data_IF_509146109729
#
_entry.id   IF_509146109729
#
_cell.length_a   1.000
_cell.length_b   1.000
_cell.length_c   1.000
_cell.angle_alpha   90.00
_cell.angle_beta   90.00
_cell.angle_gamma   90.00
#
_symmetry.space_group_name_H-M   'P 1'
#
loop_
_entity.id
_entity.type
_entity.pdbx_description
1 polymer ?
#
# COMPACT_ATOMS: atom_id res chain seq x y z
N UNK A 1 -32.03 -29.86 -51.09
CA UNK A 1 -31.85 -28.50 -50.17
C UNK A 1 -32.69 -29.13 -49.79
N UNK A 2 -32.38 -29.53 -47.99
CA UNK A 2 -33.01 -30.57 -47.23
C UNK A 2 -32.86 -32.10 -47.73
N UNK A 3 -32.61 -33.15 -46.92
CA UNK A 3 -32.39 -33.94 -45.90
C UNK A 3 -32.10 -35.29 -45.67
N UNK A 4 -31.71 -35.94 -44.96
CA UNK A 4 -31.65 -37.71 -44.20
C UNK A 4 -31.93 -38.38 -44.88
N UNK A 5 -30.70 -39.53 -44.88
CA UNK A 5 -31.04 -41.21 -44.32
C UNK A 5 -31.20 -42.06 -45.10
N UNK A 6 -29.77 -42.93 -44.52
CA UNK A 6 -29.21 -44.52 -44.69
C UNK A 6 -30.57 -45.24 -44.69
N UNK A 7 -29.94 -46.34 -45.28
CA UNK A 7 -30.07 -47.67 -44.94
C UNK A 7 -29.02 -48.78 -45.66
N UNK A 8 -28.43 -50.16 -45.10
CA UNK A 8 -27.77 -50.45 -43.63
C UNK A 8 -27.10 -51.60 -44.31
N UNK A 9 -26.83 -53.00 -43.83
CA UNK A 9 -26.80 -54.49 -43.99
C UNK A 9 -24.50 -54.81 -43.71
N UNK A 10 -24.70 -54.81 -42.52
CA UNK A 10 -23.74 -56.16 -41.62
C UNK A 10 -23.48 -57.40 -42.70
N UNK A 11 -22.24 -57.78 -42.27
CA UNK A 11 -21.65 -59.58 -41.96
C UNK A 11 -20.03 -59.83 -43.27
N UNK A 12 -19.55 -60.64 -42.68
CA UNK A 12 -19.52 -61.64 -41.68
C UNK A 12 -18.30 -62.12 -41.31
N UNK A 13 -17.85 -62.68 -39.72
CA UNK A 13 -16.71 -63.29 -39.55
C UNK A 13 -16.33 -64.56 -40.53
N UNK A 14 -14.60 -64.66 -40.48
CA UNK A 14 -14.11 -65.67 -39.89
C UNK A 14 -12.61 -65.22 -39.02
N UNK A 15 -12.07 -66.43 -38.24
CA UNK A 15 -10.47 -66.67 -37.41
C UNK A 15 -9.47 -67.07 -37.89
N UNK A 16 -8.08 -66.51 -37.69
CA UNK A 16 -7.14 -67.49 -37.30
C UNK A 16 -6.20 -67.58 -36.41
N UNK A 17 -5.56 -67.78 -35.90
CA UNK A 17 -4.28 -67.75 -34.51
C UNK A 17 -2.81 -67.14 -34.76
N UNK A 18 -2.53 -66.56 -34.37
CA UNK A 18 -1.04 -65.78 -33.80
C UNK A 18 0.38 -66.22 -34.70
N UNK A 19 1.12 -66.06 -35.25
CA UNK A 19 2.57 -65.60 -34.59
C UNK A 19 3.73 -64.54 -34.92
N UNK A 20 4.31 -64.15 -34.49
CA UNK A 20 4.94 -63.36 -33.57
C UNK A 20 6.65 -62.48 -34.68
N UNK A 21 6.30 -61.19 -34.78
CA UNK A 21 7.87 -60.36 -34.68
C UNK A 21 7.87 -60.29 -36.57
N UNK A 22 7.74 -59.14 -37.08
CA UNK A 22 9.00 -57.96 -36.72
C UNK A 22 8.31 -56.64 -37.29
N UNK A 23 9.01 -55.58 -36.98
CA UNK A 23 9.19 -53.98 -37.66
C UNK A 23 7.99 -53.78 -38.29
N UNK A 24 7.62 -52.46 -38.17
CA UNK A 24 8.54 -50.76 -37.43
C UNK A 24 7.98 -50.01 -36.44
N UNK A 25 7.76 -49.47 -35.92
CA UNK A 25 7.55 -48.25 -35.00
C UNK A 25 7.97 -46.52 -35.61
N UNK A 26 6.76 -45.83 -36.25
CA UNK A 26 7.33 -44.61 -36.31
C UNK A 26 7.14 -43.55 -34.89
N UNK A 27 8.35 -43.45 -34.79
CA UNK A 27 8.21 -42.15 -33.44
C UNK A 27 8.31 -41.14 -33.94
N UNK A 28 6.50 -40.30 -32.98
CA UNK A 28 6.54 -39.11 -33.39
C UNK A 28 7.10 -38.82 -32.35
N UNK A 29 8.33 -38.01 -32.88
CA UNK A 29 8.79 -36.97 -31.53
C UNK A 29 8.37 -35.70 -31.28
N UNK A 30 7.12 -35.96 -30.53
CA UNK A 30 7.01 -34.85 -29.69
C UNK A 30 7.94 -34.24 -28.64
N UNK A 31 8.51 -33.32 -29.69
CA UNK A 31 9.56 -32.23 -28.93
C UNK A 31 8.95 -31.74 -27.52
N UNK A 32 9.18 -31.74 -26.44
CA UNK A 32 8.63 -31.03 -25.60
C UNK A 32 9.46 -29.92 -25.19
N UNK A 33 8.99 -28.99 -26.33
CA UNK A 33 9.84 -27.57 -26.15
C UNK A 33 9.07 -26.73 -24.51
N UNK A 34 10.45 -26.65 -23.98
CA UNK A 34 10.00 -26.06 -22.80
C UNK A 34 10.27 -24.23 -23.57
N UNK A 35 9.32 -23.81 -23.72
CA UNK A 35 9.04 -22.68 -24.21
C UNK A 35 8.48 -22.27 -22.57
N UNK A 36 9.69 -21.91 -21.73
CA UNK A 36 9.42 -21.25 -20.45
C UNK A 36 9.66 -20.24 -21.94
N UNK A 37 8.94 -18.99 -22.30
CA UNK A 37 9.22 -17.85 -21.94
C UNK A 37 9.43 -17.50 -21.21
N UNK A 38 11.08 -17.10 -20.66
CA UNK A 38 11.34 -15.92 -19.77
C UNK A 38 10.99 -14.57 -20.24
N UNK A 39 9.88 -13.97 -19.63
CA UNK A 39 9.31 -12.59 -20.01
C UNK A 39 10.91 -11.74 -20.08
N UNK A 40 11.18 -10.73 -20.62
CA UNK A 40 12.09 -10.37 -20.66
C UNK A 40 12.30 -9.34 -19.62
N UNK A 41 11.27 -9.45 -18.48
CA UNK A 41 10.99 -8.53 -17.22
C UNK A 41 12.20 -8.71 -16.39
N UNK A 42 13.41 -9.40 -16.76
CA UNK A 42 14.73 -9.56 -15.33
C UNK A 42 15.58 -8.23 -15.78
N UNK A 43 14.91 -6.70 -16.66
CA UNK A 43 16.38 -5.88 -16.87
C UNK A 43 15.17 -4.68 -17.44
N UNK A 44 14.42 -4.20 -16.78
CA UNK A 44 13.84 -2.68 -16.99
C UNK A 44 14.29 -2.04 -16.13
N UNK A 45 14.70 -2.30 -15.25
CA UNK A 45 15.52 -0.97 -14.27
C UNK A 45 17.20 -1.19 -14.56
N UNK A 46 17.38 -2.02 -15.22
CA UNK A 46 19.04 -2.48 -15.66
C UNK A 46 20.16 -1.17 -16.21
N UNK A 47 19.41 -0.16 -16.85
CA UNK A 47 19.82 1.39 -17.22
C UNK A 47 18.58 2.71 -16.22
N UNK A 48 18.46 2.50 -15.26
CA UNK A 48 17.83 2.99 -13.87
C UNK A 48 18.55 4.48 -13.61
N UNK A 49 17.86 5.25 -14.15
CA UNK A 49 18.49 7.07 -13.91
C UNK A 49 17.24 7.73 -13.23
N UNK A 50 17.46 8.37 -12.86
CA UNK A 50 16.68 9.81 -12.86
C UNK A 50 17.04 11.16 -12.96
N UNK A 51 16.06 11.93 -12.99
CA UNK A 51 16.21 13.69 -12.51
C UNK A 51 15.63 13.97 -11.56
N UNK A 52 15.62 14.79 -11.08
CA UNK A 52 15.29 16.02 -9.91
C UNK A 52 15.06 17.01 -9.63
N UNK A 53 13.74 17.47 -10.30
CA UNK A 53 13.81 18.98 -9.98
C UNK A 53 12.97 19.61 -8.56
N UNK A 54 12.94 20.59 -8.19
CA UNK A 54 12.00 21.25 -7.29
C UNK A 54 11.35 22.48 -7.53
N UNK A 55 9.76 22.07 -6.91
CA UNK A 55 8.68 22.73 -7.07
C UNK A 55 8.33 23.47 -6.12
N UNK A 56 7.91 24.69 -5.60
CA UNK A 56 7.40 25.64 -4.50
C UNK A 56 6.05 25.55 -4.59
N UNK A 57 5.16 25.32 -3.76
CA UNK A 57 3.36 26.16 -4.10
C UNK A 57 3.58 27.39 -3.57
N UNK A 58 3.33 28.09 -4.14
CA UNK A 58 2.85 29.50 -3.70
C UNK A 58 1.47 29.66 -3.08
N UNK A 59 1.13 29.37 -2.03
CA UNK A 59 0.28 30.13 -0.84
C UNK A 59 -0.08 31.14 -0.55
N UNK A 60 -0.03 32.16 -2.01
CA UNK A 60 -0.19 33.43 -1.96
C UNK A 60 -0.08 34.64 -0.47
N UNK A 61 -1.46 34.80 0.27
CA UNK A 61 -1.49 35.64 1.24
C UNK A 61 -1.89 34.81 2.60
N UNK A 62 -2.07 33.22 1.98
CA UNK A 62 -2.75 32.26 3.31
C UNK A 62 -1.18 31.39 3.69
N UNK A 63 -1.90 30.57 4.85
CA UNK A 63 -0.96 29.44 5.13
C UNK A 63 -1.59 28.32 4.78
N UNK A 64 -0.40 27.38 4.57
CA UNK A 64 -0.01 26.01 4.83
C UNK A 64 0.55 25.45 6.08
N UNK A 65 -0.27 24.70 6.97
CA UNK A 65 0.47 24.32 7.92
C UNK A 65 0.99 22.98 8.08
N UNK A 66 2.81 22.88 8.11
CA UNK A 66 3.43 21.85 7.60
C UNK A 66 4.19 21.29 9.03
N UNK A 67 3.50 22.06 10.22
CA UNK A 67 4.26 21.40 11.27
C UNK A 67 4.25 20.14 12.01
N UNK A 68 3.56 19.05 10.92
CA UNK A 68 3.62 17.87 11.13
C UNK A 68 3.82 16.98 9.60
N UNK A 69 4.96 17.99 8.41
CA UNK A 69 4.61 17.71 7.15
C UNK A 69 3.67 18.24 6.53
N UNK A 70 3.18 17.52 5.44
CA UNK A 70 2.05 17.55 4.69
C UNK A 70 0.90 16.80 5.69
N UNK A 71 1.58 15.75 6.54
CA UNK A 71 0.35 15.24 7.34
C UNK A 71 -0.72 14.04 6.64
N UNK A 72 -1.96 14.45 6.84
CA UNK A 72 -3.43 13.89 6.44
C UNK A 72 -3.33 14.83 4.72
N UNK A 73 -2.91 14.23 3.49
CA UNK A 73 -3.65 14.63 2.48
C UNK A 73 -3.74 13.48 1.78
N UNK A 74 -4.19 13.83 0.47
CA UNK A 74 -4.68 12.83 -0.48
C UNK A 74 -4.91 13.84 -1.93
N UNK A 75 -4.72 12.99 -2.97
CA UNK A 75 -4.99 13.29 -4.45
C UNK A 75 -6.61 13.41 -4.83
N UNK A 76 -6.98 14.69 -5.66
CA UNK A 76 -8.45 14.42 -6.21
C UNK A 76 -8.90 13.46 -7.24
N UNK A 77 -9.73 12.80 -7.63
CA UNK A 77 -9.92 11.80 -9.00
C UNK A 77 -9.07 12.13 -9.94
N UNK A 78 -9.00 13.22 -10.58
CA UNK A 78 -8.12 13.87 -11.58
C UNK A 78 -6.93 14.09 -11.50
N UNK A 79 -6.43 13.63 -10.61
CA UNK A 79 -4.99 13.96 -9.92
C UNK A 79 -4.14 15.62 -10.29
N UNK A 80 -5.12 16.53 -10.25
CA UNK A 80 -4.67 17.82 -10.67
C UNK A 80 -4.67 18.54 -9.46
N UNK A 81 -5.67 18.13 -8.39
CA UNK A 81 -5.25 18.40 -6.87
C UNK A 81 -4.66 17.83 -6.08
N UNK A 82 -3.98 18.63 -5.12
CA UNK A 82 -3.79 17.44 -3.92
C UNK A 82 -4.79 18.62 -2.99
N UNK A 83 -5.28 17.35 -2.02
CA UNK A 83 -6.26 18.06 -0.22
C UNK A 83 -5.14 17.94 0.60
N UNK A 84 -5.17 18.91 1.50
CA UNK A 84 -4.36 18.52 3.03
C UNK A 84 -5.24 18.68 3.80
N UNK A 85 -5.24 18.30 4.89
CA UNK A 85 -6.08 18.74 6.31
C UNK A 85 -5.29 19.56 6.89
N UNK A 86 -5.50 19.99 7.69
CA UNK A 86 -4.93 21.38 8.75
C UNK A 86 -5.56 20.95 9.97
N UNK A 87 -4.95 20.37 11.11
CA UNK A 87 -5.25 19.85 12.45
C UNK A 87 -5.36 21.27 12.84
N UNK A 88 -4.94 22.02 12.54
CA UNK A 88 -4.87 23.32 13.88
C UNK A 88 -5.86 24.33 12.99
N UNK A 89 -6.59 24.06 12.56
CA UNK A 89 -7.63 24.38 11.80
C UNK A 89 -8.41 24.25 10.81
N UNK A 90 -9.05 23.28 11.88
CA UNK A 90 -10.31 22.18 10.67
C UNK A 90 -10.64 22.68 9.35
N UNK A 91 -9.54 22.71 8.56
CA UNK A 91 -10.09 22.74 6.89
C UNK A 91 -9.31 21.91 6.61
N UNK A 92 -9.61 22.48 4.93
CA UNK A 92 -8.83 21.49 3.81
C UNK A 92 -8.16 22.40 3.08
N UNK A 93 -6.86 22.17 2.70
CA UNK A 93 -6.17 23.42 1.87
C UNK A 93 -6.22 22.27 0.77
N UNK A 94 -6.68 22.60 -0.79
CA UNK A 94 -6.53 22.58 -1.78
C UNK A 94 -5.61 23.51 -2.65
N UNK A 95 -4.47 22.57 -3.08
CA UNK A 95 -3.66 22.84 -3.97
C UNK A 95 -3.64 22.16 -5.28
N UNK A 96 -3.37 22.88 -6.32
CA UNK A 96 -3.23 22.86 -7.61
C UNK A 96 -1.68 22.51 -7.89
N UNK A 97 -1.89 21.10 -8.27
CA UNK A 97 -0.12 20.50 -9.19
C UNK A 97 -0.14 20.80 -10.40
N UNK A 98 -0.93 21.90 -11.26
CA UNK A 98 -0.45 22.19 -12.12
C UNK A 98 -0.10 23.73 -12.46
N UNK A 99 -0.96 24.37 -11.41
CA UNK A 99 -0.73 26.18 -11.29
C UNK A 99 0.49 26.37 -9.96
N UNK A 100 0.88 25.04 -9.21
CA UNK A 100 1.63 25.29 -8.30
C UNK A 100 0.75 26.53 -6.77
N UNK A 101 -0.46 26.21 -6.65
CA UNK A 101 -0.79 27.23 -5.92
C UNK A 101 -2.03 26.79 -5.09
N UNK A 102 -2.01 27.49 -3.81
CA UNK A 102 -3.07 27.06 -2.81
C UNK A 102 -4.41 27.93 -3.21
N UNK A 103 -4.73 27.03 -4.12
CA UNK A 103 -6.15 27.63 -4.37
C UNK A 103 -7.54 28.36 -3.45
N UNK A 104 -8.36 27.22 -2.58
CA UNK A 104 -8.97 27.11 -1.97
C UNK A 104 -8.49 26.82 -0.82
N UNK A 105 -8.89 26.92 0.65
CA UNK A 105 -8.98 26.75 1.94
C UNK A 105 -10.67 26.26 2.37
N UNK A 106 -11.30 25.11 2.64
CA UNK A 106 -12.34 24.70 3.11
C UNK A 106 -12.70 24.60 4.25
N UNK A 107 -13.17 25.24 5.14
CA UNK A 107 -13.78 24.85 6.66
C UNK A 107 -14.69 23.75 6.85
N UNK A 108 -14.14 23.39 7.80
CA UNK A 108 -14.87 22.09 8.59
C UNK A 108 -15.37 22.52 10.02
N UNK A 109 -16.44 22.06 10.84
CA UNK A 109 -17.07 22.11 11.56
C UNK A 109 -16.36 21.20 12.87
N UNK A 110 -16.27 21.19 13.84
CA UNK A 110 -15.70 20.35 14.91
C UNK A 110 -16.93 19.61 15.63
N UNK A 111 -17.93 20.84 15.68
CA UNK A 111 -19.56 19.89 16.43
C UNK A 111 -20.56 20.46 15.54
N UNK A 112 -21.47 19.54 15.89
CA UNK A 112 -23.11 19.99 15.74
C UNK A 112 -22.77 18.98 14.34
N UNK A 113 -24.28 19.08 13.20
CA UNK A 113 -24.37 18.28 12.83
C UNK A 113 -23.56 17.48 11.57
N UNK A 114 -22.53 18.93 11.32
CA UNK A 114 -21.63 18.34 10.65
C UNK A 114 -20.11 17.89 10.66
N UNK A 115 -20.35 18.26 12.44
CA UNK A 115 -19.24 17.90 13.21
C UNK A 115 -18.09 16.56 12.73
N UNK A 116 -16.72 16.98 12.33
CA UNK A 116 -16.06 16.09 12.17
C UNK A 116 -15.60 15.06 13.44
N UNK A 117 -14.36 13.90 13.15
CA UNK A 117 -13.62 13.21 14.23
C UNK A 117 -12.67 14.67 15.13
N UNK A 118 -12.66 14.29 16.17
CA UNK A 118 -11.35 15.26 17.01
C UNK A 118 -10.28 14.93 16.38
N UNK A 119 -10.07 13.56 16.23
CA UNK A 119 -8.44 13.43 15.47
C UNK A 119 -8.91 12.86 13.91
N UNK A 120 -8.62 13.43 12.97
CA UNK A 120 -9.02 12.65 11.92
C UNK A 120 -7.30 11.93 11.33
N UNK A 121 -7.36 10.57 11.61
CA UNK A 121 -6.68 9.77 10.68
C UNK A 121 -6.10 9.04 9.29
N UNK A 122 -7.26 9.94 8.80
CA UNK A 122 -7.41 9.05 6.96
C UNK A 122 -8.32 10.48 6.61
N UNK A 123 -7.74 10.37 4.81
CA UNK A 123 -8.80 11.67 4.28
C UNK A 123 -9.11 10.64 3.03
N UNK A 124 -9.93 10.58 2.17
CA UNK A 124 -10.02 9.58 1.10
C UNK A 124 -11.27 10.31 0.01
N UNK A 125 -10.91 10.48 -1.64
CA UNK A 125 -12.02 10.37 -2.05
C UNK A 125 -12.84 9.32 -2.48
N UNK A 126 -13.87 9.15 -2.63
CA UNK A 126 -14.73 8.88 -3.61
C UNK A 126 -15.13 9.15 -5.03
N UNK A 127 -15.33 8.50 -6.02
CA UNK A 127 -15.47 8.89 -7.52
C UNK A 127 -16.47 9.93 -7.65
N UNK A 128 -17.89 9.49 -6.37
CA UNK A 128 -18.44 10.92 -6.97
C UNK A 128 -18.03 12.40 -6.13
N UNK A 129 -17.01 12.46 -5.99
CA UNK A 129 -16.28 13.36 -5.72
C UNK A 129 -16.74 13.94 -4.21
N UNK A 130 -17.59 13.10 -3.14
CA UNK A 130 -17.50 13.24 -2.01
C UNK A 130 -15.92 12.59 -0.82
N UNK A 131 -15.73 13.06 -0.17
CA UNK A 131 -14.39 13.07 0.89
C UNK A 131 -15.20 11.81 2.04
N UNK A 132 -14.33 10.99 2.11
CA UNK A 132 -14.42 10.32 3.25
C UNK A 132 -13.23 10.97 4.65
N UNK A 133 -13.81 11.25 5.34
CA UNK A 133 -12.76 11.54 6.83
C UNK A 133 -13.17 10.40 8.02
N UNK A 134 -12.14 9.58 8.37
CA UNK A 134 -12.27 9.43 9.55
C UNK A 134 -11.05 9.21 10.63
N UNK A 135 -11.73 9.29 11.76
CA UNK A 135 -11.10 9.81 12.81
C UNK A 135 -11.34 8.50 14.08
N UNK A 136 -10.16 9.13 15.14
CA UNK A 136 -10.44 8.56 16.53
C UNK A 136 -12.09 7.86 17.37
N UNK A 137 -11.65 6.58 17.66
CA UNK A 137 -13.15 5.86 17.76
C UNK A 137 -13.80 5.19 16.88
N UNK A 138 -13.33 5.40 15.54
CA UNK A 138 -13.66 4.67 14.70
C UNK A 138 -15.23 5.62 14.07
N UNK A 139 -14.69 6.56 13.79
CA UNK A 139 -15.63 7.71 13.42
C UNK A 139 -15.47 8.03 12.40
N UNK A 140 -16.80 7.92 11.39
CA UNK A 140 -15.92 7.76 9.67
C UNK A 140 -17.69 8.68 9.20
N UNK A 141 -17.31 9.92 8.27
CA UNK A 141 -18.63 10.47 7.61
C UNK A 141 -17.58 10.71 6.09
N UNK A 142 -18.74 11.01 5.70
CA UNK A 142 -18.80 11.04 4.18
C UNK A 142 -19.16 13.02 4.24
N UNK A 143 -18.44 13.88 3.50
CA UNK A 143 -18.68 14.84 3.74
C UNK A 143 -18.47 15.31 2.05
N UNK A 144 -19.24 16.87 1.63
CA UNK A 144 -18.80 17.83 1.02
C UNK A 144 -17.39 18.12 0.92
N UNK A 145 -16.73 18.71 -0.13
CA UNK A 145 -15.67 19.58 0.20
C UNK A 145 -16.33 20.85 0.80
N UNK A 146 -17.11 21.62 0.78
CA UNK A 146 -17.87 22.92 1.32
C UNK A 146 -18.36 22.15 2.89
N UNK A 147 -17.57 21.01 3.39
CA UNK A 147 -17.91 21.03 5.27
C UNK A 147 -18.98 20.41 5.47
N UNK A 148 -20.30 19.71 4.15
CA UNK A 148 -21.46 19.76 4.97
C UNK A 148 -21.06 17.90 4.70
N UNK A 149 -21.77 17.52 6.01
CA UNK A 149 -21.78 15.78 6.03
C UNK A 149 -23.50 15.59 5.46
N UNK A 150 -22.90 14.41 4.77
CA UNK A 150 -23.63 13.56 4.02
C UNK A 150 -24.10 12.19 4.71
N UNK A 151 -23.21 11.50 5.41
CA UNK A 151 -23.64 10.18 5.45
C UNK A 151 -22.75 10.28 6.77
N UNK A 152 -23.23 9.92 7.61
CA UNK A 152 -22.58 9.02 9.28
C UNK A 152 -21.91 7.62 8.82
N UNK A 153 -20.75 7.12 8.38
CA UNK A 153 -20.39 5.23 8.32
C UNK A 153 -20.54 4.78 9.66
N UNK A 154 -21.22 4.14 9.65
CA UNK A 154 -21.18 3.06 10.87
C UNK A 154 -20.76 1.94 11.03
N UNK A 155 -18.97 1.83 11.13
CA UNK A 155 -18.80 0.52 11.30
C UNK A 155 -18.48 -0.63 12.24
N UNK A 156 -19.71 -0.15 13.07
CA UNK A 156 -19.51 -0.69 14.41
C UNK A 156 -20.09 -2.41 14.01
N UNK A 157 -18.72 -3.37 14.62
CA UNK A 157 -18.56 -4.88 13.84
C UNK A 157 -20.04 -5.61 14.33
N UNK A 158 -20.70 -5.33 15.77
CA UNK A 158 -21.83 -5.86 15.63
C UNK A 158 -23.14 -5.67 14.87
N UNK A 159 -23.09 -5.00 14.19
CA UNK A 159 -24.38 -4.53 13.08
C UNK A 159 -23.69 -5.11 11.59
N UNK A 160 -22.59 -5.62 11.94
CA UNK A 160 -22.19 -6.56 10.48
C UNK A 160 -21.91 -8.33 10.92
N UNK A 161 -22.86 -8.80 9.93
CA UNK A 161 -22.97 -10.57 9.93
C UNK A 161 -21.76 -10.83 9.73
N UNK A 162 -20.90 -11.58 10.78
CA UNK A 162 -19.80 -12.10 9.97
C UNK A 162 -18.35 -11.59 11.25
N UNK A 163 -18.80 -10.62 12.06
CA UNK A 163 -17.94 -9.76 12.87
C UNK A 163 -18.81 -9.20 13.93
N UNK A 164 -19.54 -10.19 14.59
CA UNK A 164 -20.44 -9.89 16.12
C UNK A 164 -19.38 -10.51 17.30
N UNK A 165 -18.33 -10.57 16.84
CA UNK A 165 -17.45 -11.14 17.59
C UNK A 165 -16.37 -10.33 18.10
N UNK A 166 -16.36 -9.02 17.67
CA UNK A 166 -15.25 -8.05 17.27
C UNK A 166 -16.21 -6.67 18.02
N UNK A 167 -15.52 -5.67 18.62
CA UNK A 167 -15.86 -4.63 19.48
C UNK A 167 -15.38 -3.43 18.61
N UNK A 168 -16.01 -2.42 19.02
CA UNK A 168 -15.73 -1.47 18.00
C UNK A 168 -14.14 -1.16 17.99
N UNK A 169 -13.93 -0.71 19.24
CA UNK A 169 -12.07 -1.04 20.02
C UNK A 169 -11.68 -1.62 19.29
N UNK A 170 -11.60 -3.02 18.46
CA UNK A 170 -11.06 -3.58 18.09
C UNK A 170 -10.32 -2.95 16.56
N UNK A 171 -11.25 -1.73 16.30
CA UNK A 171 -10.74 -1.26 15.09
C UNK A 171 -9.50 -0.70 15.31
N UNK A 172 -8.88 -0.62 14.40
CA UNK A 172 -7.54 0.03 14.45
C UNK A 172 -7.74 1.47 13.54
N UNK A 173 -6.46 2.33 13.94
CA UNK A 173 -6.27 3.80 12.64
C UNK A 173 -6.16 3.94 11.51
N UNK A 174 -5.76 2.58 10.75
CA UNK A 174 -5.31 2.50 9.74
C UNK A 174 -6.44 1.48 8.63
N UNK A 175 -6.94 2.42 7.70
CA UNK A 175 -8.64 2.32 6.88
C UNK A 175 -8.70 2.73 5.73
N UNK A 176 -9.06 2.11 4.83
CA UNK A 176 -9.09 2.52 3.31
C UNK A 176 -10.71 2.36 3.26
N UNK A 177 -11.12 2.76 2.23
CA UNK A 177 -12.72 2.46 1.70
C UNK A 177 -12.39 1.84 -0.63
N UNK A 178 -13.38 1.12 -0.88
CA UNK A 178 -13.61 1.42 -2.26
C UNK A 178 -13.91 2.51 -2.55
N UNK A 179 -13.82 2.97 -4.07
CA UNK A 179 -13.84 4.32 -4.77
C UNK A 179 -15.21 4.46 -4.97
N UNK A 180 -15.94 3.58 -5.25
CA UNK A 180 -17.55 3.75 -4.93
C UNK A 180 -17.94 3.74 -3.50
N UNK A 181 -17.46 3.75 -2.49
CA UNK A 181 -17.44 4.00 -1.04
C UNK A 181 -18.53 2.44 -0.58
N UNK A 182 -18.62 1.35 -1.20
CA UNK A 182 -19.10 -0.05 -1.04
C UNK A 182 -18.65 -0.95 0.54
N UNK A 183 -17.21 -0.78 -0.33
CA UNK A 183 -15.95 -1.56 0.97
C UNK A 183 -15.66 -0.76 1.81
N UNK A 184 -15.34 -0.87 2.99
CA UNK A 184 -14.75 -0.73 4.11
C UNK A 184 -13.48 -1.75 4.52
N UNK A 185 -12.30 -1.19 4.28
CA UNK A 185 -11.49 -2.45 5.38
C UNK A 185 -10.43 -1.64 6.25
N UNK A 186 -10.17 -2.02 7.42
CA UNK A 186 -9.77 -1.77 8.33
C UNK A 186 -8.81 -3.12 8.71
N UNK A 187 -7.17 -2.33 9.37
CA UNK A 187 -6.52 -3.02 10.39
C UNK A 187 -7.05 -3.29 11.88
N UNK A 188 -7.07 -4.52 11.82
CA UNK A 188 -7.76 -4.32 13.53
C UNK A 188 -6.65 -3.39 14.35
N UNK A 189 -6.89 -3.50 15.34
CA UNK A 189 -5.82 -2.82 16.41
C UNK A 189 -5.03 -3.59 17.21
N UNK A 190 -3.96 -3.45 16.87
CA UNK A 190 -2.86 -4.27 17.52
C UNK A 190 -3.29 -4.19 19.13
N UNK A 191 -3.34 -5.46 20.07
CA UNK A 191 -3.66 -5.96 20.73
C UNK A 191 -2.49 -6.59 21.72
N UNK A 192 -2.76 -7.48 22.68
CA UNK A 192 -1.98 -8.06 23.62
C UNK A 192 -1.30 -9.29 22.94
N UNK A 193 -2.05 -9.65 22.01
CA UNK A 193 -1.75 -10.93 21.21
C UNK A 193 -1.29 -10.16 19.87
N UNK A 194 -0.46 -9.40 19.67
CA UNK A 194 0.23 -9.21 18.34
C UNK A 194 -0.16 -9.75 16.66
N UNK A 195 -1.35 -10.20 17.14
CA UNK A 195 -2.23 -10.17 15.63
C UNK A 195 -2.54 -9.62 14.55
N UNK A 196 -2.03 -9.81 13.86
CA UNK A 196 -1.93 -8.83 12.15
C UNK A 196 -3.50 -9.55 11.56
N UNK A 197 -4.22 -8.86 11.86
CA UNK A 197 -5.81 -8.98 10.90
C UNK A 197 -6.60 -7.60 9.89
N UNK A 198 -7.25 -8.17 8.89
CA UNK A 198 -8.12 -7.07 8.09
C UNK A 198 -9.05 -7.63 8.18
N UNK A 199 -9.62 -6.69 8.70
CA UNK A 199 -11.38 -6.67 8.57
C UNK A 199 -11.91 -5.52 7.69
N UNK A 200 -12.79 -6.75 6.66
CA UNK A 200 -13.14 -5.71 5.58
C UNK A 200 -14.84 -6.04 5.67
N UNK A 201 -15.68 -4.78 5.92
CA UNK A 201 -17.20 -4.53 5.53
C UNK A 201 -17.53 -4.58 4.45
N UNK A 202 -18.34 -4.39 3.84
CA UNK A 202 -19.59 -4.66 2.79
C UNK A 202 -21.07 -3.56 3.49
N UNK A 203 -20.35 -2.52 3.43
CA UNK A 203 -21.79 -1.54 3.38
C UNK A 203 -22.77 -1.81 3.10
N UNK A 204 -23.34 -2.32 2.28
CA UNK A 204 -24.77 -2.42 1.25
C UNK A 204 -25.12 -3.89 1.67
N UNK A 205 -24.20 -4.93 1.87
CA UNK A 205 -25.10 -5.66 2.44
C UNK A 205 -24.94 -6.13 4.08
N UNK A 206 -24.61 -5.40 4.58
CA UNK A 206 -24.06 -4.96 6.26
C UNK A 206 -23.24 -6.91 6.58
N UNK A 207 -22.50 -7.16 5.76
CA UNK A 207 -21.55 -8.76 6.23
C UNK A 207 -20.17 -7.65 6.18
N UNK A 208 -19.42 -8.97 6.88
CA UNK A 208 -18.21 -8.34 6.76
C UNK A 208 -17.51 -9.77 7.88
N UNK A 209 -16.08 -9.59 7.24
CA UNK A 209 -15.24 -11.05 7.93
C UNK A 209 -13.80 -10.13 8.03
N UNK A 210 -12.74 -11.21 8.90
CA UNK A 210 -11.86 -11.02 9.34
C UNK A 210 -10.89 -12.03 8.62
N UNK A 211 -9.81 -11.65 8.14
CA UNK A 211 -8.51 -12.46 7.54
C UNK A 211 -7.28 -12.14 8.37
N UNK A 212 -7.10 -13.04 8.85
CA UNK A 212 -5.60 -13.43 9.77
C UNK A 212 -4.33 -13.35 8.73
N UNK A 213 -3.39 -12.22 8.90
CA UNK A 213 -2.26 -12.49 8.33
C UNK A 213 -1.09 -12.43 8.63
N UNK A 214 -0.68 -13.47 8.90
CA UNK A 214 0.59 -14.44 9.94
C UNK A 214 1.84 -13.72 9.41
N UNK A 215 1.96 -13.17 7.69
CA UNK A 215 3.03 -12.46 7.28
C UNK A 215 3.47 -11.18 7.49
N UNK A 216 2.56 -10.68 8.49
CA UNK A 216 2.84 -9.14 8.92
C UNK A 216 3.57 -9.29 10.40
N UNK A 217 2.98 -10.41 10.79
CA UNK A 217 3.15 -9.98 12.31
C UNK A 217 4.46 -9.97 12.93
N UNK A 218 6.04 -10.44 11.99
CA UNK A 218 7.33 -9.94 12.26
C UNK A 218 7.43 -8.18 12.09
N UNK A 219 6.45 -7.43 11.69
CA UNK A 219 6.13 -6.20 12.10
C UNK A 219 6.49 -5.90 13.53
N UNK A 220 6.31 -6.70 14.31
CA UNK A 220 6.16 -6.43 15.38
C UNK A 220 7.14 -7.14 16.60
N UNK A 221 8.16 -8.03 15.81
CA UNK A 221 9.33 -8.38 16.18
C UNK A 221 10.27 -7.16 16.06
N UNK A 222 10.34 -6.64 15.43
CA UNK A 222 11.40 -5.02 15.69
C UNK A 222 10.43 -3.96 16.04
N UNK A 223 9.59 -4.37 16.77
CA UNK A 223 9.34 -2.87 17.17
C UNK A 223 9.22 -2.89 19.22
N UNK A 224 10.20 -1.56 19.41
CA UNK A 224 10.86 -1.57 20.98
C UNK A 224 10.19 -0.25 21.68
N UNK A 225 9.46 -0.70 22.65
CA UNK A 225 9.60 1.06 23.72
C UNK A 225 10.59 1.05 24.57
N UNK A 226 10.54 1.91 24.86
CA UNK A 226 11.65 2.52 26.42
C UNK A 226 10.83 3.64 26.86
N UNK A 227 10.54 3.40 27.79
CA UNK A 227 9.87 4.56 29.15
C UNK A 227 11.00 5.14 29.99
N UNK A 228 11.16 6.18 29.92
CA UNK A 228 11.90 7.19 31.41
C UNK A 228 11.25 8.11 31.84
N UNK A 229 10.54 7.63 32.93
CA UNK A 229 9.46 8.50 33.72
C UNK A 229 8.06 8.54 32.52
N UNK A 230 8.11 9.92 32.60
CA UNK A 230 7.00 10.60 31.50
C UNK A 230 7.50 10.91 29.75
N UNK A 231 8.93 10.13 29.40
CA UNK A 231 9.82 10.17 28.23
C UNK A 231 9.29 8.53 27.68
N UNK A 232 8.57 8.71 26.84
CA UNK A 232 8.64 7.44 25.75
C UNK A 232 9.08 7.60 24.47
N UNK A 233 10.40 6.76 24.04
CA UNK A 233 10.98 6.56 22.55
C UNK A 233 10.55 5.01 22.50
N UNK A 234 9.90 4.88 20.95
CA UNK A 234 9.30 4.11 19.97
C UNK A 234 10.24 4.08 18.51
N UNK A 235 10.92 2.77 18.83
CA UNK A 235 10.88 2.30 17.29
C UNK A 235 10.40 1.18 16.86
N UNK A 236 9.57 1.10 15.25
CA UNK A 236 8.96 -0.17 15.06
C UNK A 236 8.56 0.10 13.64
N UNK A 237 8.63 -0.66 12.92
CA UNK A 237 8.19 -1.22 11.66
C UNK A 237 6.53 -1.40 11.76
N UNK A 238 5.84 -0.56 10.67
CA UNK A 238 4.44 -0.39 10.33
C UNK A 238 4.24 -1.41 9.15
N UNK A 239 2.83 -1.66 9.79
CA UNK A 239 2.19 -2.25 8.62
C UNK A 239 1.02 -1.18 7.71
N UNK A 240 0.75 -1.22 6.64
CA UNK A 240 0.43 -0.73 6.00
C UNK A 240 -0.85 -1.51 5.12
N UNK A 241 -1.69 -0.48 4.65
CA UNK A 241 -3.09 -0.81 4.15
C UNK A 241 -3.33 0.48 2.99
N UNK A 242 -3.08 -0.35 2.07
CA UNK A 242 -3.62 0.58 0.42
C UNK A 242 -4.69 0.27 -0.21
N UNK A 243 -5.17 0.90 -0.63
CA UNK A 243 -6.32 0.84 -1.41
C UNK A 243 -5.67 0.52 -3.05
N UNK A 244 -6.62 -0.46 -3.71
CA UNK A 244 -6.36 -0.86 -4.84
C UNK A 244 -7.38 -0.64 -5.65
N UNK A 245 -7.56 -0.46 -7.07
CA UNK A 245 -9.04 -0.79 -8.36
C UNK A 245 -10.28 -1.55 -7.16
N UNK A 246 -9.71 -2.90 -7.22
CA UNK A 246 -10.89 -4.09 -6.77
C UNK A 246 -10.30 -4.67 -5.31
N UNK A 247 -9.87 -3.92 -4.83
CA UNK A 247 -9.27 -4.67 -3.69
C UNK A 247 -8.33 -3.33 -2.89
N UNK A 248 -7.79 -4.19 -1.35
CA UNK A 248 -7.04 -3.45 -0.81
C UNK A 248 -5.27 -4.65 -0.74
N UNK A 249 -4.64 -4.02 -0.68
CA UNK A 249 -2.69 -4.45 -0.30
C UNK A 249 -2.14 -3.95 1.34
N UNK A 250 -1.63 -5.14 1.85
CA UNK A 250 -1.61 -5.07 3.22
C UNK A 250 -0.30 -5.94 2.84
N UNK A 251 0.54 -5.18 3.38
CA UNK A 251 2.52 -5.29 3.61
C UNK A 251 2.93 -4.76 5.04
N UNK A 252 4.60 -4.68 4.88
CA UNK A 252 4.81 -4.26 6.19
C UNK A 252 6.38 -3.68 5.94
N UNK A 253 6.61 -3.58 6.70
CA UNK A 253 8.32 -2.89 6.61
C UNK A 253 9.44 -4.00 6.98
N UNK A 254 9.13 -4.76 7.52
CA UNK A 254 10.49 -6.05 7.78
C UNK A 254 10.54 -7.27 6.99
N UNK A 255 9.40 -7.13 5.60
CA UNK A 255 9.64 -8.16 4.72
C UNK A 255 8.89 -7.61 3.59
N UNK A 256 9.20 -8.43 2.43
CA UNK A 256 8.86 -7.53 0.62
C UNK A 256 7.52 -8.86 0.42
N UNK A 257 6.77 -9.49 1.42
CA UNK A 257 5.94 -9.70 1.25
C UNK A 257 5.00 -8.62 1.20
N UNK A 258 3.27 -9.21 0.82
CA UNK A 258 2.13 -8.43 0.63
C UNK A 258 0.91 -9.71 0.41
N UNK A 259 -0.08 -9.22 1.03
CA UNK A 259 -1.55 -9.86 0.82
C UNK A 259 -1.76 -8.61 -0.08
N UNK A 260 -3.03 -9.30 -1.17
CA UNK A 260 -3.84 -8.86 -1.84
C UNK A 260 -5.38 -9.71 -1.83
N UNK A 261 -5.85 -8.43 -1.40
CA UNK A 261 -7.30 -8.86 -0.95
C UNK A 261 -8.27 -8.64 -1.64
N UNK A 262 -9.20 -9.22 -3.39
CA UNK A 262 -10.07 -8.99 -3.76
C UNK A 262 -11.51 -8.54 -3.19
N UNK A 263 -12.43 -7.58 -3.54
CA UNK A 263 -13.90 -7.69 -3.78
C UNK A 263 -14.94 -8.50 -3.99
N UNK A 264 -14.62 -8.56 -5.45
CA UNK A 264 -15.57 -9.16 -6.34
C UNK A 264 -15.84 -10.93 -5.95
N UNK A 265 -14.25 -11.36 -5.89
CA UNK A 265 -13.77 -12.51 -5.81
C UNK A 265 -14.11 -12.99 -4.37
N UNK A 266 -14.04 -11.87 -3.51
CA UNK A 266 -13.78 -11.97 -1.61
C UNK A 266 -12.52 -13.01 -1.48
N UNK A 267 -11.00 -12.71 -2.09
CA UNK A 267 -10.25 -14.00 -1.72
C UNK A 267 -9.07 -13.02 -1.56
N UNK A 268 -8.35 -13.89 -0.88
CA UNK A 268 -6.94 -13.77 0.07
C UNK A 268 -6.03 -13.92 -0.58
N UNK A 269 -5.08 -12.92 -0.88
CA UNK A 269 -3.63 -14.14 -1.89
C UNK A 269 -2.28 -13.28 -1.20
N UNK A 270 -1.57 -14.66 -0.55
CA UNK A 270 -0.40 -14.18 -0.39
C UNK A 270 0.66 -14.21 -1.47
N UNK A 271 1.55 -12.71 -1.63
CA UNK A 271 2.66 -12.98 -3.09
C UNK A 271 3.97 -12.52 -1.79
N UNK A 272 4.61 -13.25 -2.78
CA UNK A 272 6.58 -13.38 -1.94
C UNK A 272 6.85 -13.21 -3.55
N UNK A 273 8.64 -12.23 -3.06
CA UNK A 273 9.11 -12.00 -4.46
C UNK A 273 10.74 -12.79 -3.75
N UNK A 274 11.72 -12.54 -4.96
CA UNK A 274 13.08 -12.66 -4.30
C UNK A 274 13.32 -11.70 -5.12
N UNK A 275 14.18 -11.05 -4.05
CA UNK A 275 15.09 -9.38 -4.62
C UNK A 275 16.22 -10.24 -4.65
N UNK A 276 16.92 -9.27 -5.92
CA UNK A 276 18.20 -9.77 -5.89
C UNK A 276 19.60 -8.55 -5.22
N UNK A 277 18.85 -7.48 -5.37
CA UNK A 277 19.59 -6.19 -4.87
C UNK A 277 19.99 -6.34 -2.91
N UNK A 278 18.89 -6.71 -2.17
CA UNK A 278 18.19 -6.50 -0.63
C UNK A 278 17.90 -7.95 -0.52
N UNK A 279 18.42 -8.37 0.75
CA UNK A 279 17.71 -9.46 1.47
C UNK A 279 15.86 -9.46 1.57
N UNK A 280 15.34 -10.13 1.66
CA UNK A 280 14.00 -10.93 1.35
C UNK A 280 13.13 -10.51 2.47
N UNK A 281 13.88 -10.21 3.83
CA UNK A 281 13.22 -9.71 5.16
C UNK A 281 14.53 -9.14 5.77
N UNK A 282 14.35 -8.65 7.27
CA UNK A 282 14.96 -8.21 8.61
C UNK A 282 15.27 -9.72 8.95
N UNK A 283 17.20 -9.98 9.23
CA UNK A 283 17.19 -10.88 9.43
C UNK A 283 17.68 -11.18 11.10
N UNK A 284 18.15 -10.32 11.50
CA UNK A 284 18.64 -9.77 12.79
C UNK A 284 17.84 -9.55 13.70
N UNK A 285 16.91 -10.46 14.87
CA UNK A 285 16.09 -10.05 15.80
C UNK A 285 17.03 -8.67 16.65
N UNK A 286 15.77 -8.18 17.39
CA UNK A 286 16.07 -7.07 18.69
C UNK A 286 15.92 -7.70 19.89
N UNK A 287 15.90 -6.95 20.93
CA UNK A 287 15.45 -7.63 22.38
C UNK A 287 14.35 -6.59 22.35
N UNK A 288 13.48 -7.40 23.05
CA UNK A 288 11.92 -6.51 23.31
C UNK A 288 11.71 -5.64 24.50
N UNK A 289 12.48 -6.21 25.42
CA UNK A 289 12.66 -5.64 26.24
C UNK A 289 14.05 -5.22 26.78
N UNK A 290 14.18 -3.23 27.12
CA UNK A 290 15.40 -2.58 27.28
C UNK A 290 15.45 -2.06 28.75
N UNK A 291 16.77 -2.22 29.82
CA UNK A 291 16.52 -1.82 31.00
C UNK A 291 17.53 0.03 31.18
N UNK A 292 17.92 0.44 30.15
CA UNK A 292 18.50 1.78 29.82
C UNK A 292 18.23 2.65 28.56
N UNK A 293 18.58 3.45 28.97
CA UNK A 293 18.48 4.35 27.14
C UNK A 293 19.80 3.74 26.29
N UNK A 294 20.99 3.44 26.74
CA UNK A 294 21.82 2.73 26.42
C UNK A 294 21.90 1.71 25.27
N UNK A 295 21.07 0.74 25.98
CA UNK A 295 20.46 -0.68 25.93
C UNK A 295 19.40 -0.42 24.15
N UNK A 296 18.29 0.69 24.73
CA UNK A 296 17.70 1.10 23.47
C UNK A 296 18.23 1.18 22.43
N UNK A 297 19.00 2.08 22.66
CA UNK A 297 19.80 2.92 21.32
C UNK A 297 20.62 1.98 20.57
N UNK A 298 21.08 0.91 21.28
CA UNK A 298 21.83 -0.36 20.64
C UNK A 298 20.17 -1.23 19.48
N UNK A 299 19.59 -1.58 20.06
CA UNK A 299 18.53 -1.92 19.60
C UNK A 299 17.91 -1.37 18.33
N UNK A 300 17.78 -0.28 18.68
CA UNK A 300 16.96 0.64 17.74
C UNK A 300 17.85 1.07 16.47
N UNK A 301 19.09 0.69 16.86
CA UNK A 301 20.37 0.72 15.36
C UNK A 301 20.16 -0.13 15.04
N UNK A 302 20.11 -1.63 15.87
CA UNK A 302 20.27 -2.68 14.73
C UNK A 302 18.45 -2.63 13.65
N UNK A 303 17.92 -2.51 14.57
CA UNK A 303 16.68 -2.60 13.88
C UNK A 303 16.55 -1.39 12.39
N UNK A 304 16.94 -0.69 12.53
CA UNK A 304 17.56 0.31 12.13
C UNK A 304 18.19 0.42 10.45
N UNK A 305 19.27 -0.14 10.88
CA UNK A 305 20.32 -0.70 10.29
C UNK A 305 20.14 -1.76 9.00
N UNK A 306 19.09 -2.50 9.24
CA UNK A 306 18.55 -3.65 8.22
C UNK A 306 17.51 -3.43 7.06
N UNK A 307 17.36 -4.10 6.28
CA UNK A 307 15.74 -3.74 4.87
C UNK A 307 14.84 -3.15 5.69
N UNK A 308 14.34 -2.32 5.54
CA UNK A 308 12.95 -1.82 5.74
C UNK A 308 12.39 -1.98 4.40
N UNK A 309 11.23 -2.09 3.96
CA UNK A 309 10.27 -1.90 2.98
C UNK A 309 9.04 -0.99 3.32
N UNK A 310 9.04 0.06 1.81
CA UNK A 310 7.70 1.22 2.36
C UNK A 310 6.40 0.12 1.58
N UNK A 311 5.77 1.11 1.58
CA UNK A 311 4.29 0.91 1.11
C UNK A 311 4.22 1.00 -0.54
N UNK A 312 3.14 0.24 -1.35
CA UNK A 312 3.55 0.53 -3.31
C UNK A 312 2.49 1.78 -3.30
N UNK A 313 3.49 2.26 -4.02
CA UNK A 313 2.92 3.52 -4.64
C UNK A 313 2.37 3.29 -6.41
N UNK A 314 0.97 3.76 -6.45
CA UNK A 314 0.73 3.51 -7.59
C UNK A 314 0.67 4.87 -8.92
N UNK A 315 1.32 4.52 -10.11
CA UNK A 315 1.35 5.36 -11.06
C UNK A 315 0.30 4.88 -12.13
N UNK A 316 -0.78 5.61 -12.42
CA UNK A 316 -1.38 5.46 -13.00
C UNK A 316 -1.44 5.74 -15.08
N UNK A 317 0.06 6.24 -14.84
CA UNK A 317 -0.05 6.85 -16.38
C UNK A 317 1.23 5.78 -16.77
N UNK A 318 1.56 4.48 -16.26
CA UNK A 318 2.44 3.79 -16.77
C UNK A 318 1.98 2.37 -16.77
N UNK A 319 0.40 2.44 -15.82
CA UNK A 319 0.17 1.09 -14.74
C UNK A 319 0.63 0.66 -14.22
N UNK A 320 1.44 0.68 -12.92
CA UNK A 320 2.78 -0.01 -12.17
C UNK A 320 2.91 0.47 -10.93
N UNK A 321 3.11 -0.38 -10.52
CA UNK A 321 3.14 0.05 -9.27
C UNK A 321 5.12 0.06 -8.51
N UNK A 322 5.25 1.34 -7.74
CA UNK A 322 6.31 1.41 -7.10
C UNK A 322 6.59 1.06 -5.79
N UNK A 323 7.80 0.20 -4.95
CA UNK A 323 7.90 0.01 -3.69
C UNK A 323 9.47 0.50 -3.45
N UNK A 324 9.63 1.13 -2.27
CA UNK A 324 11.48 1.95 -1.86
C UNK A 324 11.48 0.92 -0.82
N UNK A 325 12.94 0.20 -0.78
CA UNK A 325 13.83 -0.07 0.38
C UNK A 325 14.11 0.56 0.85
N UNK A 326 15.04 1.17 2.15
CA UNK A 326 16.01 1.40 2.74
C UNK A 326 17.03 0.52 3.50
N UNK A 327 18.56 0.75 3.50
CA UNK A 327 19.32 -0.05 4.69
C UNK A 327 20.04 1.79 5.13
N UNK A 328 20.01 1.82 6.37
CA UNK A 328 20.76 3.07 6.85
C UNK A 328 21.88 2.86 7.30
N UNK A 329 22.58 3.37 7.58
CA UNK A 329 23.73 3.84 7.77
C UNK A 329 23.85 4.31 9.23
N UNK A 330 24.59 3.94 10.07
CA UNK A 330 24.97 4.21 11.32
C UNK A 330 24.79 5.87 11.81
N UNK A 331 24.23 6.24 12.61
CA UNK A 331 23.93 7.61 13.15
C UNK A 331 25.36 8.28 13.35
N UNK A 332 25.87 9.46 12.44
CA UNK A 332 27.00 9.89 12.78
C UNK A 332 27.07 10.94 13.87
N UNK A 333 27.88 11.70 14.49
CA UNK A 333 28.43 12.35 15.58
C UNK A 333 27.72 13.53 15.10
N UNK A 334 26.82 14.22 15.85
CA UNK A 334 26.32 15.30 14.87
C UNK A 334 25.78 15.40 13.71
N UNK A 335 25.62 14.44 13.18
CA UNK A 335 24.20 15.02 11.79
C UNK A 335 22.70 14.56 12.64
N UNK A 336 21.92 15.32 12.09
CA UNK A 336 20.05 15.33 12.88
C UNK A 336 19.54 14.00 12.17
N UNK A 337 19.86 13.42 10.46
CA UNK A 337 19.13 12.56 10.31
C UNK A 337 19.85 11.37 10.22
N UNK A 338 19.67 9.99 9.61
CA UNK A 338 20.30 8.69 9.14
C UNK A 338 20.18 9.19 7.56
N UNK A 339 21.21 8.78 6.68
CA UNK A 339 21.41 8.40 5.66
C UNK A 339 21.21 7.01 5.70
N UNK A 340 21.12 6.71 3.94
CA UNK A 340 20.92 5.27 4.13
C UNK A 340 20.88 4.86 2.42
N UNK A 341 21.48 3.75 1.78
CA UNK A 341 21.11 3.12 0.54
C UNK A 341 19.48 3.41 0.46
N UNK A 342 18.79 3.68 -1.04
CA UNK A 342 17.66 3.60 -1.07
C UNK A 342 17.50 2.75 -2.45
N UNK A 343 16.48 1.82 -2.36
CA UNK A 343 16.52 1.22 -3.40
C UNK A 343 14.85 0.94 -3.91
N UNK A 344 14.67 0.73 -5.04
CA UNK A 344 13.60 0.79 -5.70
C UNK A 344 12.82 -0.33 -6.72
N UNK A 345 11.75 -0.56 -6.40
CA UNK A 345 11.45 -2.12 -6.52
C UNK A 345 9.43 -2.10 -7.32
N UNK A 346 9.74 -1.86 -8.80
CA UNK A 346 8.71 -2.17 -9.56
C UNK A 346 7.89 -3.01 -10.15
N UNK A 347 6.94 -2.87 -10.22
CA UNK A 347 5.41 -3.88 -10.33
C UNK A 347 4.81 -3.90 -11.33
N UNK A 348 4.45 -4.82 -12.37
CA UNK A 348 3.00 -4.71 -12.83
C UNK A 348 1.71 -4.54 -12.30
N UNK A 349 0.86 -4.09 -12.96
CA UNK A 349 -0.86 -4.25 -12.36
C UNK A 349 -1.37 -5.32 -11.81
N UNK A 350 0.10 -6.72 -11.88
CA UNK A 350 -0.65 -8.18 -11.68
C UNK A 350 0.67 -8.33 -10.20
N UNK A 351 1.29 -7.29 -9.98
CA UNK A 351 1.72 -6.90 -8.64
C UNK A 351 3.29 -8.10 -9.02
N UNK A 352 3.58 -8.42 -9.80
CA UNK A 352 5.07 -9.13 -10.98
C UNK A 352 5.67 -8.24 -11.07
N UNK A 353 6.81 -8.59 -10.32
CA UNK A 353 8.40 -7.79 -10.10
C UNK A 353 8.61 -7.45 -11.30
N UNK A 354 9.02 -6.48 -12.15
CA UNK A 354 9.67 -6.03 -13.03
C UNK A 354 10.41 -5.33 -13.39
N UNK A 355 11.43 -5.24 -12.21
CA UNK A 355 13.21 -5.19 -11.47
C UNK A 355 13.49 -4.61 -10.26
N UNK A 356 14.09 -4.15 -9.85
CA UNK A 356 15.09 -3.44 -8.89
C UNK A 356 16.33 -2.19 -9.41
N UNK A 357 16.23 -1.39 -8.86
CA UNK A 357 17.33 -0.66 -8.78
C UNK A 357 17.94 0.11 -7.09
N UNK A 358 18.95 0.34 -7.30
CA UNK A 358 19.14 1.53 -6.23
C UNK A 358 19.62 2.69 -6.57
N UNK A 359 19.04 3.40 -6.15
CA UNK A 359 18.86 5.09 -6.47
C UNK A 359 20.39 5.89 -5.67
N UNK A 360 21.16 5.35 -7.14
CA UNK A 360 22.67 6.05 -6.19
C UNK A 360 22.31 8.23 -6.03
N UNK A 361 22.51 8.39 -5.25
CA UNK A 361 22.23 10.47 -5.26
C UNK A 361 21.46 10.33 -3.81
N UNK A 362 20.66 9.31 -3.63
CA UNK A 362 19.63 9.71 -2.48
C UNK A 362 19.54 8.68 -1.26
N UNK A 363 19.53 9.31 -0.22
CA UNK A 363 19.81 8.87 0.92
C UNK A 363 18.83 8.70 1.90
N UNK A 364 17.68 8.89 1.44
CA UNK A 364 15.92 8.78 2.28
C UNK A 364 15.00 8.44 1.64
N UNK A 365 14.15 7.62 1.64
CA UNK A 365 13.13 7.20 0.80
C UNK A 365 12.27 8.65 0.79
N UNK A 366 11.78 9.12 -0.59
CA UNK A 366 10.93 9.93 -0.49
C UNK A 366 9.29 10.42 0.27
N UNK A 367 9.32 11.23 0.85
CA UNK A 367 7.94 11.50 1.77
C UNK A 367 7.16 12.19 1.52
N UNK A 368 6.13 11.28 1.39
CA UNK A 368 4.49 11.32 1.71
C UNK A 368 4.16 11.70 -0.08
N UNK A 369 5.25 10.46 -0.37
CA UNK A 369 4.76 10.51 -2.45
C UNK A 369 3.69 9.89 -3.03
N UNK A 370 3.82 10.54 -4.20
CA UNK A 370 2.68 10.03 -4.73
C UNK A 370 3.40 10.30 -6.29
N UNK A 371 1.98 9.49 -7.63
CA UNK A 371 2.45 9.90 -9.01
C UNK A 371 1.54 10.85 -9.57
N UNK A 372 2.36 11.53 -10.77
CA UNK A 372 1.33 12.55 -11.30
C UNK A 372 2.01 12.30 -12.82
N UNK A 373 1.61 12.56 -13.97
CA UNK A 373 2.27 12.25 -15.06
C UNK A 373 3.11 11.61 -15.12
N UNK A 374 3.28 10.46 -14.69
CA UNK A 374 4.60 9.26 -14.80
C UNK A 374 5.78 9.68 -14.07
N UNK A 375 5.20 11.28 -13.09
CA UNK A 375 6.91 11.31 -12.08
C UNK A 375 6.04 11.40 -10.96
N UNK A 376 7.25 11.12 -9.93
CA UNK A 376 7.46 10.60 -8.39
C UNK A 376 7.36 11.52 -8.05
N UNK A 377 6.18 12.75 -7.28
CA UNK A 377 6.26 13.67 -6.01
C UNK A 377 6.57 13.10 -4.86
N UNK A 378 7.57 13.85 -4.19
CA UNK A 378 8.17 13.68 -3.05
C UNK A 378 7.70 15.18 -2.40
N UNK A 379 7.31 14.94 -0.87
CA UNK A 379 6.84 16.14 0.13
C UNK A 379 8.35 16.49 0.39
N UNK A 380 8.44 18.01 -0.08
CA UNK A 380 10.11 18.89 0.82
C UNK A 380 9.59 20.21 1.49
N UNK A 381 10.24 20.21 2.67
CA UNK A 381 9.96 21.77 3.44
C UNK A 381 11.34 22.18 2.77
N UNK A 382 10.58 23.63 2.03
CA UNK A 382 12.02 24.51 1.49
C UNK A 382 11.58 26.04 2.15
N UNK A 383 12.71 26.51 3.13
CA UNK A 383 12.35 27.68 3.93
C UNK A 383 11.20 27.82 4.62
N UNK A 384 10.67 27.04 5.58
CA UNK A 384 8.72 26.65 5.80
C UNK A 384 7.72 26.64 4.70
N UNK A 385 8.35 26.93 3.78
CA UNK A 385 7.30 26.67 2.41
C UNK A 385 6.83 25.24 1.79
N UNK A 386 5.69 24.84 1.61
CA UNK A 386 5.58 23.32 0.98
C UNK A 386 6.44 23.34 -0.74
N UNK A 387 6.99 22.78 -0.81
CA UNK A 387 7.32 21.74 -1.49
C UNK A 387 7.49 20.55 -2.17
N UNK A 388 7.53 19.98 -3.48
CA UNK A 388 7.80 18.71 -3.60
C UNK A 388 9.10 18.58 -4.47
N UNK A 389 9.64 17.55 -4.19
CA UNK A 389 10.80 17.46 -5.55
C UNK A 389 9.93 15.97 -6.21
N UNK A 390 10.14 15.97 -7.95
CA UNK A 390 9.80 15.55 -8.47
C UNK A 390 10.78 15.09 -9.29
N UNK A 391 10.82 13.59 -8.92
CA UNK A 391 11.41 12.48 -9.59
C UNK A 391 11.10 12.15 -11.06
N UNK A 392 12.00 12.29 -12.61
CA UNK A 392 11.38 11.67 -13.33
C UNK A 392 12.43 10.96 -13.45
N UNK A 393 11.89 9.35 -13.56
CA UNK A 393 12.81 7.94 -13.89
C UNK A 393 12.79 7.56 -15.20
N UNK A 394 13.88 7.61 -15.47
CA UNK A 394 14.29 6.64 -16.83
C UNK A 394 14.64 5.01 -16.69
N UNK A 395 14.22 4.41 -17.78
CA UNK A 395 14.52 2.98 -17.79
C UNK A 395 14.15 2.57 -19.21
#
# INVERSE_FOLDING_TARGET
>A
MMSWVLPSLILNFRQVKRLISLISLPLILSCGGNSSEKSDSDKILENFSFSVDTILIDPSDKIINLSYGIGNATLGPERQFLYQFDPSKPQINQINLNSFKLENQYPFEEEGPNGIAPLIFGMQFLDNGQLILGGYGAQYGVFTLQGKKVQELNLNPADYKGLEALEITDLGLRFTFSKDGRFGSVLKRIGESNSSELIVFDLETMTGKVFWLPEMEQAFDYSLEFQAGNRIRFVGDGIWLNQIENGVLVGNSTNNKLYQYEFDTDSLKLMEYDFSLVPNQKERPIKKEVNSLEEYLVEEEIALSQIYFGSLIYDDSSNRFFRFGRILEPKKDGEQTRKGDIFLFMFDQNFRLLGEAKMEGIYSIPQSAFFKDGKLWSYVNVDDELGFAIFDFKF
#
